data_IF_938294468081
#
_entry.id   IF_938294468081
#
_cell.length_a   1.000
_cell.length_b   1.000
_cell.length_c   1.000
_cell.angle_alpha   90.00
_cell.angle_beta   90.00
_cell.angle_gamma   90.00
#
_symmetry.space_group_name_H-M   'P 1'
#
loop_
_entity.id
_entity.type
_entity.pdbx_description
1 polymer ?
#
# COMPACT_ATOMS: atom_id res chain seq x y z
N UNK A 1 79.16 -60.70 -15.30
CA UNK A 1 78.21 -61.75 -14.58
C UNK A 1 76.53 -61.13 -13.83
N UNK A 2 75.43 -62.35 -14.67
CA UNK A 2 74.23 -62.02 -13.93
C UNK A 2 74.65 -62.73 -12.74
N UNK A 3 73.48 -62.83 -11.21
CA UNK A 3 72.16 -62.55 -11.47
C UNK A 3 71.72 -62.36 -10.37
N UNK A 4 70.13 -61.62 -10.61
CA UNK A 4 68.72 -61.68 -9.93
C UNK A 4 68.24 -61.89 -8.22
N UNK A 5 67.47 -61.13 -8.34
CA UNK A 5 65.77 -61.49 -7.37
C UNK A 5 66.16 -60.46 -6.11
N UNK A 6 64.35 -60.11 -6.38
CA UNK A 6 64.02 -59.31 -5.12
C UNK A 6 63.18 -60.50 -4.22
N UNK A 7 62.08 -60.33 -3.22
CA UNK A 7 62.14 -59.14 -1.82
C UNK A 7 61.78 -58.69 -0.89
N UNK A 8 62.31 -58.12 -0.28
CA UNK A 8 61.26 -58.61 1.16
C UNK A 8 60.93 -56.89 2.21
N UNK A 9 59.86 -55.90 2.30
CA UNK A 9 59.50 -54.71 2.80
C UNK A 9 58.70 -55.78 4.23
N UNK A 10 58.44 -55.42 5.21
CA UNK A 10 58.32 -53.93 5.81
C UNK A 10 58.51 -53.69 7.50
N UNK A 11 58.96 -52.28 7.67
CA UNK A 11 57.45 -51.52 8.50
C UNK A 11 58.42 -50.22 9.10
N UNK A 12 57.68 -49.00 8.23
CA UNK A 12 56.63 -48.11 9.00
C UNK A 12 57.60 -47.09 9.96
N UNK A 13 57.04 -45.91 9.69
CA UNK A 13 56.31 -44.29 10.90
C UNK A 13 57.26 -43.28 10.76
N UNK A 14 56.87 -42.51 10.42
CA UNK A 14 56.93 -41.01 10.84
C UNK A 14 57.12 -39.90 9.48
N UNK A 15 55.59 -39.61 9.22
CA UNK A 15 54.86 -39.09 9.51
C UNK A 15 55.34 -37.31 9.78
N UNK A 16 55.10 -36.43 8.96
CA UNK A 16 55.37 -35.06 8.72
C UNK A 16 53.57 -35.05 8.05
N UNK A 17 53.32 -34.20 8.58
CA UNK A 17 51.54 -33.87 8.12
C UNK A 17 52.04 -31.98 7.48
N UNK A 18 51.80 -32.00 6.09
CA UNK A 18 51.28 -30.76 5.35
C UNK A 18 50.46 -30.49 5.51
N UNK A 19 50.14 -29.41 6.63
CA UNK A 19 48.61 -28.47 7.04
C UNK A 19 48.30 -27.55 5.43
N UNK A 20 47.27 -28.33 4.65
CA UNK A 20 46.74 -27.47 3.66
C UNK A 20 45.52 -26.20 4.45
N UNK A 21 45.75 -25.11 5.22
CA UNK A 21 44.83 -24.27 5.24
C UNK A 21 44.25 -24.45 4.27
N UNK A 22 42.16 -24.98 4.22
CA UNK A 22 41.40 -24.21 3.55
C UNK A 22 40.43 -23.26 4.03
N UNK A 23 40.63 -21.67 3.69
CA UNK A 23 40.44 -20.45 4.10
C UNK A 23 38.62 -20.78 3.34
N UNK A 24 37.11 -21.35 4.04
CA UNK A 24 35.89 -21.49 4.00
C UNK A 24 35.61 -20.13 4.36
N UNK A 25 35.60 -19.01 3.24
CA UNK A 25 35.20 -17.44 3.19
C UNK A 25 33.93 -17.63 3.38
N UNK A 26 33.27 -17.95 4.38
CA UNK A 26 31.79 -17.66 5.32
C UNK A 26 31.33 -16.50 4.74
N UNK A 27 30.72 -16.13 3.47
CA UNK A 27 29.70 -14.93 3.28
C UNK A 27 28.30 -14.89 3.74
N UNK A 28 28.21 -14.50 5.35
CA UNK A 28 27.46 -14.18 5.84
C UNK A 28 26.76 -13.07 5.07
N UNK A 29 25.57 -13.35 4.09
CA UNK A 29 24.73 -12.93 3.10
C UNK A 29 23.70 -12.23 4.93
N UNK A 30 24.20 -10.81 5.05
CA UNK A 30 22.99 -10.40 6.19
C UNK A 30 22.33 -10.10 5.22
N UNK A 31 21.04 -10.73 5.13
CA UNK A 31 19.90 -10.54 4.43
C UNK A 31 19.36 -9.13 5.90
N UNK A 32 19.44 -7.89 5.06
CA UNK A 32 18.78 -7.10 5.41
C UNK A 32 17.59 -7.51 5.76
N UNK A 33 16.40 -7.45 7.03
CA UNK A 33 15.38 -7.73 6.50
C UNK A 33 14.78 -5.86 5.71
N UNK A 34 14.52 -6.41 4.98
CA UNK A 34 13.77 -4.96 4.22
C UNK A 34 12.43 -4.41 4.86
N UNK A 35 12.64 -3.62 5.27
CA UNK A 35 11.40 -2.78 5.77
C UNK A 35 10.16 -3.13 5.47
N UNK A 36 9.35 -3.67 5.85
CA UNK A 36 8.43 -3.92 5.34
C UNK A 36 7.51 -2.63 5.04
N UNK A 37 7.21 -1.92 4.26
CA UNK A 37 5.98 -1.06 4.17
C UNK A 37 5.10 -0.77 5.01
N UNK A 38 4.77 -1.87 5.64
CA UNK A 38 3.66 -1.85 6.59
C UNK A 38 3.86 -3.04 7.76
N UNK A 39 3.06 -2.87 8.93
CA UNK A 39 3.04 -3.32 10.24
C UNK A 39 1.68 -4.29 10.57
N UNK A 40 1.42 -5.04 10.46
CA UNK A 40 0.49 -5.59 10.39
C UNK A 40 -0.23 -5.69 11.80
N UNK A 41 1.09 -6.22 12.80
CA UNK A 41 0.86 -6.38 14.27
C UNK A 41 0.33 -4.90 14.76
N UNK A 42 1.24 -3.81 13.89
CA UNK A 42 0.54 -2.82 14.99
C UNK A 42 -0.43 -2.40 14.54
N UNK A 43 -0.85 -2.35 13.45
CA UNK A 43 -2.55 -2.34 13.19
C UNK A 43 -3.66 -3.23 13.73
N UNK A 44 -3.10 -4.30 14.10
CA UNK A 44 -3.73 -4.74 15.03
C UNK A 44 -3.87 -4.37 16.78
N UNK A 45 -2.56 -4.15 17.00
CA UNK A 45 -2.35 -3.44 18.32
C UNK A 45 -3.31 -2.40 18.72
N UNK A 46 -3.47 -1.18 17.69
CA UNK A 46 -4.04 0.04 17.67
C UNK A 46 -5.49 -0.16 17.64
N UNK A 47 -6.06 -0.95 16.84
CA UNK A 47 -7.25 -1.61 16.62
C UNK A 47 -8.05 -1.72 18.35
N UNK A 48 -7.60 -2.71 18.70
CA UNK A 48 -7.91 -3.92 19.34
C UNK A 48 -7.58 -3.15 21.17
N UNK A 49 -6.68 -1.93 20.66
CA UNK A 49 -6.53 -0.41 21.77
C UNK A 49 -7.40 0.32 21.85
N UNK A 50 -8.31 0.49 20.71
CA UNK A 50 -9.78 1.33 20.77
C UNK A 50 -10.91 0.62 21.17
N UNK A 51 -10.92 -0.40 20.48
CA UNK A 51 -12.38 -1.17 20.84
C UNK A 51 -12.27 -2.39 20.17
N UNK A 52 -13.39 -3.59 20.51
CA UNK A 52 -13.46 -4.95 20.11
C UNK A 52 -14.04 -4.98 18.71
N UNK A 53 -14.57 -3.84 18.00
CA UNK A 53 -15.71 -3.87 17.03
C UNK A 53 -14.62 -3.02 15.61
N UNK A 54 -13.43 -2.52 16.44
CA UNK A 54 -12.85 -2.00 15.63
C UNK A 54 -11.54 -3.13 15.01
N UNK A 55 -11.00 -3.98 16.23
CA UNK A 55 -10.13 -4.86 16.25
C UNK A 55 -10.57 -6.41 14.85
N UNK A 56 -12.25 -6.35 15.18
CA UNK A 56 -12.46 -7.32 13.92
C UNK A 56 -12.31 -6.95 13.02
N UNK A 57 -12.52 -5.56 12.53
CA UNK A 57 -12.37 -4.45 11.06
C UNK A 57 -11.23 -4.66 10.46
N UNK A 58 -10.12 -4.72 11.62
CA UNK A 58 -8.69 -4.24 11.50
C UNK A 58 -8.37 -5.64 10.87
N UNK A 59 -8.96 -6.95 11.88
CA UNK A 59 -7.99 -8.24 11.20
C UNK A 59 -9.16 -8.49 9.73
N UNK A 60 -9.73 -8.23 9.98
CA UNK A 60 -10.39 -8.43 8.08
C UNK A 60 -9.78 -7.78 7.43
N UNK A 61 -9.82 -6.52 7.48
CA UNK A 61 -8.54 -5.58 6.39
C UNK A 61 -6.78 -6.21 6.55
N UNK A 62 -6.42 -6.71 7.31
CA UNK A 62 -4.58 -7.28 7.93
C UNK A 62 -5.33 -8.57 6.62
N UNK A 63 -5.97 -9.03 6.98
CA UNK A 63 -6.45 -10.63 6.23
C UNK A 63 -6.63 -10.42 4.66
N UNK A 64 -7.11 -9.53 4.09
CA UNK A 64 -7.54 -9.17 3.04
C UNK A 64 -5.96 -8.35 2.42
N UNK A 65 -5.51 -7.42 3.01
CA UNK A 65 -3.99 -7.29 2.23
C UNK A 65 -3.16 -8.38 2.08
N UNK A 66 -3.61 -9.17 2.80
CA UNK A 66 -2.19 -10.22 3.04
C UNK A 66 -2.48 -11.35 2.54
N UNK A 67 -3.33 -11.39 1.76
CA UNK A 67 -4.30 -12.40 0.90
C UNK A 67 -3.47 -11.85 -0.70
N UNK A 68 -4.26 -10.14 -0.65
CA UNK A 68 -4.05 -9.39 -2.13
C UNK A 68 -2.40 -9.24 -2.46
N UNK A 69 -1.55 -9.16 -1.13
CA UNK A 69 -0.61 -9.12 -1.42
C UNK A 69 0.37 -10.72 -2.63
N UNK A 70 0.05 -11.70 -2.58
CA UNK A 70 0.25 -12.58 -3.35
C UNK A 70 -0.82 -12.52 -4.97
N UNK A 71 -1.49 -11.69 -5.11
CA UNK A 71 -1.97 -11.72 -6.43
C UNK A 71 -1.53 -10.57 -7.04
N UNK A 72 -1.47 -10.52 -8.70
CA UNK A 72 -1.85 -9.40 -9.67
C UNK A 72 -1.86 -8.02 -9.07
N UNK A 73 -1.41 -6.96 -9.85
CA UNK A 73 -1.52 -5.69 -9.21
C UNK A 73 -3.05 -5.11 -9.66
N UNK A 74 -3.71 -5.59 -10.74
CA UNK A 74 -5.24 -5.07 -11.09
C UNK A 74 -6.39 -5.85 -10.42
N UNK A 75 -5.96 -7.45 -9.88
CA UNK A 75 -6.52 -7.76 -8.79
C UNK A 75 -6.97 -7.17 -7.36
N UNK A 76 -5.44 -6.82 -7.54
CA UNK A 76 -5.20 -6.32 -5.57
C UNK A 76 -6.32 -5.15 -5.56
N UNK A 77 -6.55 -4.26 -7.03
CA UNK A 77 -6.98 -2.74 -7.06
C UNK A 77 -8.71 -3.30 -6.67
N UNK A 78 -8.69 -4.31 -7.12
CA UNK A 78 -10.34 -4.48 -7.54
C UNK A 78 -10.79 -5.36 -5.77
N UNK A 79 -10.24 -5.83 -5.60
CA UNK A 79 -10.27 -6.55 -4.05
C UNK A 79 -10.46 -5.35 -2.71
N UNK A 80 -9.25 -4.12 -2.67
CA UNK A 80 -9.58 -3.24 -2.20
C UNK A 80 -10.39 -2.47 -2.54
N UNK A 81 -10.86 -1.92 -3.45
CA UNK A 81 -11.59 -1.34 -3.99
C UNK A 81 -13.12 -1.61 -3.51
N UNK A 82 -13.46 -2.87 -3.87
CA UNK A 82 -14.83 -3.60 -3.29
C UNK A 82 -14.46 -4.16 -1.78
N UNK A 83 -13.11 -4.14 -1.01
CA UNK A 83 -13.47 -4.16 0.66
C UNK A 83 -13.80 -3.37 1.37
N UNK A 84 -13.36 -1.96 0.88
CA UNK A 84 -14.01 -0.48 1.32
C UNK A 84 -15.64 -0.70 0.91
N UNK A 85 -15.78 -0.16 -0.34
CA UNK A 85 -17.05 -0.09 -1.05
C UNK A 85 -18.55 -0.80 -0.04
N UNK A 86 -17.78 -2.08 0.15
CA UNK A 86 -18.56 -3.08 1.09
C UNK A 86 -18.93 -2.61 2.78
N UNK A 87 -17.98 -1.86 2.93
CA UNK A 87 -17.92 -1.53 4.53
C UNK A 87 -18.53 -0.49 4.79
N UNK A 88 -18.43 0.58 3.96
CA UNK A 88 -18.25 2.01 4.52
C UNK A 88 -19.60 2.24 3.55
N UNK A 89 -20.38 3.14 4.81
CA UNK A 89 -21.34 3.60 4.51
C UNK A 89 -21.36 5.10 4.39
N UNK A 90 -21.71 5.46 3.11
CA UNK A 90 -21.13 6.92 2.69
C UNK A 90 -22.13 7.90 3.28
N UNK A 91 -21.34 9.05 4.18
CA UNK A 91 -22.09 9.70 4.56
C UNK A 91 -21.02 11.06 4.54
N UNK A 92 -21.90 12.13 4.77
CA UNK A 92 -20.62 13.59 4.92
C UNK A 92 -20.07 13.49 6.39
N UNK A 93 -18.82 14.20 5.93
CA UNK A 93 -18.02 14.38 7.68
C UNK A 93 -19.01 15.30 8.90
N UNK A 94 -19.65 16.20 8.16
CA UNK A 94 -20.58 16.69 9.37
C UNK A 94 -21.43 16.03 10.69
N UNK A 95 -21.58 14.87 9.79
CA UNK A 95 -22.55 13.58 9.88
C UNK A 95 -21.10 12.51 11.06
N UNK A 96 -20.55 12.56 10.76
CA UNK A 96 -20.12 11.59 10.79
C UNK A 96 -19.06 11.87 12.31
N UNK A 97 -18.02 13.03 11.73
CA UNK A 97 -17.01 13.71 12.84
C UNK A 97 -17.85 14.80 13.53
N UNK A 98 -18.78 15.48 13.13
CA UNK A 98 -19.14 16.81 13.66
C UNK A 98 -18.06 18.39 13.34
N UNK A 99 -17.59 18.13 12.31
CA UNK A 99 -16.43 18.55 11.84
C UNK A 99 -16.28 18.63 10.20
N UNK A 100 -16.33 19.70 9.29
CA UNK A 100 -16.70 19.58 8.30
C UNK A 100 -14.91 18.93 7.39
N UNK A 101 -14.46 18.61 6.77
CA UNK A 101 -13.55 17.94 5.47
C UNK A 101 -11.80 17.57 6.92
N UNK A 102 -12.96 16.75 7.34
CA UNK A 102 -12.02 15.24 8.43
C UNK A 102 -11.92 14.18 7.47
N UNK A 103 -10.08 14.15 7.42
CA UNK A 103 -9.75 13.02 6.75
C UNK A 103 -9.29 11.48 7.78
N UNK A 104 -9.99 11.08 7.52
CA UNK A 104 -9.68 9.78 8.36
C UNK A 104 -9.34 8.92 7.84
N UNK A 105 -8.51 8.30 8.90
CA UNK A 105 -7.30 7.08 8.63
C UNK A 105 -8.41 5.59 8.31
N UNK A 106 -7.64 4.84 7.57
CA UNK A 106 -8.53 3.41 7.40
C UNK A 106 -8.83 2.66 8.72
N UNK A 107 -8.12 3.41 9.49
CA UNK A 107 -8.38 2.07 11.46
C UNK A 107 -10.80 3.37 11.31
N UNK A 108 -10.09 4.74 11.38
CA UNK A 108 -11.30 5.47 11.88
C UNK A 108 -12.48 5.40 10.97
N UNK A 109 -12.70 5.18 9.68
CA UNK A 109 -13.30 4.87 8.54
C UNK A 109 -13.93 3.83 8.82
N UNK A 110 -13.14 2.58 9.28
CA UNK A 110 -13.38 0.82 9.78
C UNK A 110 -14.49 1.26 11.10
N UNK A 111 -13.97 1.85 12.08
CA UNK A 111 -14.75 2.35 13.28
C UNK A 111 -15.80 2.31 13.41
N UNK A 112 -16.18 3.86 12.31
CA UNK A 112 -17.24 4.41 12.05
C UNK A 112 -18.06 3.54 11.03
N UNK A 113 -17.45 2.96 10.31
CA UNK A 113 -18.32 1.98 9.20
C UNK A 113 -18.94 3.37 8.68
N UNK A 114 -18.65 3.93 8.17
CA UNK A 114 -18.91 5.37 7.59
C UNK A 114 -17.61 6.46 7.17
N UNK A 115 -17.91 7.04 6.13
CA UNK A 115 -16.61 8.30 5.57
C UNK A 115 -17.41 8.07 4.04
N UNK A 116 -16.57 9.90 3.70
CA UNK A 116 -17.39 10.36 2.55
C UNK A 116 -16.39 10.10 1.32
N UNK A 117 -15.90 10.55 0.13
CA UNK A 117 -15.46 10.65 -0.92
C UNK A 117 -13.69 10.10 -0.52
N UNK A 118 -13.49 11.30 -0.01
CA UNK A 118 -12.08 11.36 0.49
C UNK A 118 -11.22 10.06 1.45
N UNK A 119 -12.19 9.48 1.99
CA UNK A 119 -12.43 8.13 3.56
C UNK A 119 -12.03 7.13 2.12
N UNK A 120 -12.90 7.01 1.32
CA UNK A 120 -13.11 5.77 0.75
C UNK A 120 -11.35 5.72 -0.10
N UNK A 121 -11.00 6.34 -0.87
CA UNK A 121 -9.68 6.84 -1.41
C UNK A 121 -8.79 6.60 -0.57
N UNK A 122 -8.49 7.32 0.49
CA UNK A 122 -7.55 7.42 1.85
C UNK A 122 -7.45 5.56 2.28
N UNK A 123 -8.72 5.07 2.43
CA UNK A 123 -8.53 3.76 2.99
C UNK A 123 -7.81 3.06 1.63
N UNK A 124 -8.71 3.36 0.34
CA UNK A 124 -7.29 2.04 -0.64
C UNK A 124 -6.39 2.58 -0.89
N UNK A 125 -6.25 4.31 -0.75
CA UNK A 125 -4.54 3.99 -1.30
C UNK A 125 -3.37 3.12 0.11
N UNK A 126 -3.89 3.70 0.95
CA UNK A 126 -2.90 3.13 2.04
C UNK A 126 -3.04 1.60 2.03
N UNK A 127 -3.99 0.83 1.78
CA UNK A 127 -4.30 -1.03 1.64
C UNK A 127 -3.94 -1.08 0.73
N UNK A 128 -3.36 -0.80 -0.18
CA UNK A 128 -2.93 -0.84 -1.83
C UNK A 128 -1.28 -0.89 -1.64
N UNK A 129 -1.09 0.08 -0.75
CA UNK A 129 0.41 0.14 -0.49
C UNK A 129 0.90 -1.06 0.49
N UNK A 130 0.22 -1.32 1.15
CA UNK A 130 0.26 -2.47 2.29
C UNK A 130 0.37 -3.74 1.84
N UNK A 131 -0.43 -3.48 0.41
CA UNK A 131 -0.54 -4.62 -0.31
C UNK A 131 0.83 -4.96 -1.21
N UNK A 132 2.19 -4.29 -1.01
CA UNK A 132 3.15 -3.67 -2.03
C UNK A 132 2.82 -3.53 -3.20
N UNK A 133 1.65 -2.27 -3.26
CA UNK A 133 1.48 -1.40 -4.73
C UNK A 133 2.23 -0.55 -4.68
N UNK A 134 3.78 0.11 -5.35
CA UNK A 134 4.10 1.03 -5.09
C UNK A 134 3.41 2.57 -5.09
N UNK A 135 3.59 3.48 -4.22
CA UNK A 135 3.14 4.64 -4.05
C UNK A 135 2.77 6.06 -5.10
N UNK A 136 4.53 5.66 -6.17
CA UNK A 136 4.39 5.87 -7.04
C UNK A 136 3.27 5.62 -8.09
N UNK A 137 2.64 4.77 -8.30
CA UNK A 137 1.10 4.48 -8.94
C UNK A 137 0.37 5.42 -8.81
N UNK A 138 0.11 5.35 -7.22
CA UNK A 138 -1.31 5.77 -6.77
C UNK A 138 -1.42 7.17 -6.44
N UNK A 139 -2.15 8.00 -7.05
CA UNK A 139 -2.51 9.42 -6.68
C UNK A 139 -3.77 9.31 -6.31
N UNK A 140 -4.34 10.36 -5.34
CA UNK A 140 -5.50 11.04 -4.71
C UNK A 140 -5.57 12.33 -5.67
N UNK A 141 -7.68 12.20 -6.52
CA UNK A 141 -7.38 12.81 -7.54
C UNK A 141 -8.51 13.38 -7.41
N UNK A 142 -8.55 14.86 -6.93
CA UNK A 142 -10.24 15.80 -6.72
C UNK A 142 -10.22 15.85 -8.20
N UNK A 143 -11.48 15.46 -8.68
CA UNK A 143 -12.26 15.52 -9.54
C UNK A 143 -14.14 16.82 -9.26
N UNK A 144 -14.33 17.60 -10.47
CA UNK A 144 -15.69 17.51 -10.68
C UNK A 144 -16.41 16.30 -11.04
N UNK A 145 -17.66 15.52 -10.18
CA UNK A 145 -18.37 14.46 -10.79
C UNK A 145 -19.55 15.09 -10.95
N UNK A 146 -19.90 14.39 -12.31
CA UNK A 146 -21.46 14.78 -12.94
C UNK A 146 -22.40 13.40 -12.59
N UNK A 147 -23.27 13.93 -11.25
CA UNK A 147 -24.32 13.40 -10.80
C UNK A 147 -25.58 13.48 -10.94
N UNK A 148 -26.88 12.96 -11.69
CA UNK A 148 -27.59 13.48 -12.14
C UNK A 148 -28.03 14.72 -12.61
N UNK A 149 -27.01 15.31 -13.55
CA UNK A 149 -27.19 16.69 -14.09
C UNK A 149 -26.28 18.01 -13.35
N UNK A 150 -25.55 17.43 -12.30
CA UNK A 150 -25.13 18.20 -11.22
C UNK A 150 -23.55 17.91 -11.58
N UNK A 151 -22.75 19.23 -11.10
CA UNK A 151 -21.18 18.84 -10.74
C UNK A 151 -21.35 19.26 -9.91
N UNK A 152 -20.52 18.22 -8.60
CA UNK A 152 -20.14 17.84 -7.39
C UNK A 152 -18.69 17.72 -7.13
N UNK A 153 -18.34 18.18 -5.94
CA UNK A 153 -16.92 18.27 -5.68
C UNK A 153 -16.87 16.41 -5.24
N UNK A 154 -15.71 15.72 -5.65
CA UNK A 154 -15.47 14.07 -5.35
C UNK A 154 -14.41 14.01 -5.32
N UNK A 155 -14.02 12.85 -4.79
CA UNK A 155 -12.10 12.54 -4.64
C UNK A 155 -12.41 11.08 -4.91
N UNK A 156 -11.37 10.34 -5.60
CA UNK A 156 -11.13 9.38 -6.13
C UNK A 156 -9.54 8.65 -6.26
N UNK A 157 -9.25 7.64 -6.53
CA UNK A 157 -7.98 7.24 -6.53
C UNK A 157 -7.71 6.53 -7.64
N UNK A 158 -6.54 7.00 -8.20
CA UNK A 158 -6.07 6.83 -9.30
C UNK A 158 -5.26 5.65 -9.60
N UNK A 159 -4.44 4.33 -10.32
CA UNK A 159 -3.54 4.08 -10.38
C UNK A 159 -3.09 4.07 -11.84
N UNK A 160 -1.50 4.07 -11.67
CA UNK A 160 -1.05 4.21 -13.12
C UNK A 160 -0.42 2.66 -13.37
N UNK A 161 -0.15 2.10 -14.46
CA UNK A 161 0.36 0.79 -14.42
C UNK A 161 2.45 1.12 -14.69
N UNK A 162 2.09 2.59 -15.40
CA UNK A 162 3.05 2.82 -15.50
C UNK A 162 3.57 4.70 -15.65
N UNK A 163 4.53 5.23 -15.56
CA UNK A 163 4.22 7.16 -15.78
C UNK A 163 3.63 7.26 -17.17
N UNK A 164 2.78 8.02 -16.91
CA UNK A 164 2.20 8.99 -18.26
C UNK A 164 0.79 7.60 -18.62
N UNK A 165 0.79 6.36 -18.10
CA UNK A 165 -0.41 5.81 -18.86
C UNK A 165 -1.68 6.20 -18.61
N UNK A 166 -2.65 5.75 -18.94
CA UNK A 166 -4.06 6.29 -18.47
C UNK A 166 -4.04 5.38 -17.38
N UNK A 167 -4.84 5.78 -16.40
CA UNK A 167 -4.88 5.36 -14.87
C UNK A 167 -6.95 4.53 -15.24
N UNK A 168 -6.36 3.89 -14.16
CA UNK A 168 -7.56 2.98 -13.65
C UNK A 168 -8.02 3.96 -12.58
N UNK A 169 -9.32 4.13 -12.27
CA UNK A 169 -9.92 4.82 -11.53
C UNK A 169 -10.61 3.83 -10.61
N UNK A 170 -10.59 3.82 -9.38
CA UNK A 170 -11.52 3.32 -8.05
C UNK A 170 -12.19 4.38 -7.03
N UNK A 171 -12.98 4.27 -7.21
CA UNK A 171 -14.34 5.29 -6.66
C UNK A 171 -15.47 4.35 -5.86
N UNK A 172 -16.39 5.41 -5.00
CA UNK A 172 -17.22 4.69 -4.10
C UNK A 172 -18.39 4.79 -5.15
N UNK A 173 -18.87 5.65 -5.71
CA UNK A 173 -19.69 6.12 -6.31
C UNK A 173 -19.97 4.68 -7.59
N UNK A 174 -18.83 4.41 -7.93
CA UNK A 174 -18.81 3.48 -9.15
C UNK A 174 -18.02 2.47 -8.63
N UNK A 175 -18.68 1.27 -8.03
CA UNK A 175 -17.55 -0.03 -8.20
C UNK A 175 -16.63 -0.33 -8.55
N UNK A 176 -16.53 -0.82 -9.94
CA UNK A 176 -16.08 -1.25 -10.99
C UNK A 176 -15.01 0.12 -11.75
N UNK A 177 -13.76 -0.75 -11.35
CA UNK A 177 -13.16 -0.24 -12.00
C UNK A 177 -12.24 -0.18 -13.25
N UNK A 178 -12.34 0.94 -13.95
CA UNK A 178 -12.51 1.38 -15.04
C UNK A 178 -11.28 2.42 -15.74
N UNK A 179 -10.58 2.24 -16.50
CA UNK A 179 -10.22 3.43 -17.17
C UNK A 179 -10.80 4.78 -17.29
N UNK A 180 -9.76 6.00 -17.09
CA UNK A 180 -10.42 6.98 -16.74
C UNK A 180 -11.07 7.63 -18.51
N UNK A 181 -10.91 7.16 -19.44
CA UNK A 181 -11.69 7.80 -20.65
C UNK A 181 -12.92 6.34 -20.54
N UNK A 182 -13.74 5.50 -20.35
CA UNK A 182 -14.43 5.06 -19.12
C UNK A 182 -15.27 5.60 -18.71
N UNK A 183 -14.78 6.76 -17.81
CA UNK A 183 -15.46 7.71 -16.45
C UNK A 183 -15.23 9.47 -17.19
N UNK A 184 -16.19 9.68 -17.92
CA UNK A 184 -16.49 11.00 -18.70
C UNK A 184 -17.22 12.03 -17.88
N UNK A 185 -17.52 11.31 -16.73
CA UNK A 185 -18.62 11.57 -16.01
C UNK A 185 -17.31 12.36 -14.93
N UNK A 186 -16.23 12.16 -14.78
CA UNK A 186 -15.80 12.27 -13.92
C UNK A 186 -14.08 13.90 -14.54
N UNK A 187 -14.33 15.09 -14.15
CA UNK A 187 -13.45 15.90 -14.80
C UNK A 187 -12.51 15.81 -13.67
N UNK A 188 -11.16 16.00 -14.16
CA UNK A 188 -9.51 15.69 -12.79
C UNK A 188 -9.49 17.12 -13.19
N UNK A 189 -9.61 17.93 -11.76
CA UNK A 189 -9.03 19.64 -11.29
C UNK A 189 -7.13 19.37 -11.10
N UNK A 190 -7.06 18.36 -9.72
CA UNK A 190 -5.54 18.32 -9.46
C UNK A 190 -5.60 16.53 -8.69
N UNK A 191 -4.12 16.63 -8.20
CA UNK A 191 -3.92 14.83 -7.65
C UNK A 191 -2.85 14.96 -7.60
N UNK A 192 -2.34 14.31 -6.56
CA UNK A 192 -1.45 13.98 -5.18
C UNK A 192 -1.37 12.50 -4.47
N UNK A 193 -0.42 12.51 -3.77
CA UNK A 193 0.04 11.65 -3.04
C UNK A 193 0.99 11.94 -2.27
N UNK A 194 1.65 10.41 -1.85
CA UNK A 194 3.25 10.96 -0.71
C UNK A 194 4.09 11.38 -1.28
N UNK A 195 4.67 11.87 -2.36
CA UNK A 195 5.82 12.09 -2.95
C UNK A 195 5.47 13.10 -3.71
N UNK A 196 4.70 13.99 -3.96
CA UNK A 196 4.14 14.79 -4.66
C UNK A 196 2.64 15.45 -4.90
N UNK A 197 2.75 17.00 -6.01
CA UNK A 197 1.14 17.47 -6.35
C UNK A 197 1.43 17.88 -7.55
N UNK A 198 0.70 17.42 -8.60
CA UNK A 198 0.22 17.59 -9.74
C UNK A 198 -1.31 18.09 -9.89
N UNK A 199 -0.98 19.29 -10.56
CA UNK A 199 -2.26 20.03 -10.82
C UNK A 199 -2.85 19.66 -12.19
N UNK A 200 -4.06 19.51 -12.30
CA UNK A 200 -4.72 19.20 -13.80
C UNK A 200 -4.68 20.41 -14.69
N UNK A 201 -4.99 19.89 -16.46
CA UNK A 201 -5.14 20.50 -17.36
C UNK A 201 -6.76 21.76 -17.10
N UNK A 202 -7.20 21.91 -15.71
CA UNK A 202 -8.16 22.75 -15.59
C UNK A 202 -8.19 24.26 -14.42
N UNK A 203 -8.75 25.16 -14.46
CA UNK A 203 -8.05 26.41 -14.02
C UNK A 203 -8.92 25.48 -12.41
N UNK A 204 -8.38 25.82 -11.41
CA UNK A 204 -8.15 25.78 -10.49
C UNK A 204 -9.59 26.59 -9.29
N UNK A 205 -10.80 26.64 -9.61
CA UNK A 205 -12.11 27.61 -9.30
C UNK A 205 -12.70 26.70 -7.96
N UNK A 206 -12.23 25.52 -7.62
CA UNK A 206 -12.94 24.50 -6.96
C UNK A 206 -11.87 23.95 -6.02
N UNK A 207 -12.01 23.66 -4.75
CA UNK A 207 -10.63 22.67 -3.96
C UNK A 207 -9.20 23.64 -3.85
N UNK A 208 -8.96 24.39 -2.65
CA UNK A 208 -7.42 25.04 -2.27
C UNK A 208 -6.41 23.86 -2.26
N UNK A 209 -5.38 23.25 -3.55
CA UNK A 209 -4.67 22.22 -3.43
C UNK A 209 -3.58 22.36 -2.18
N UNK A 210 -3.48 23.53 -1.59
CA UNK A 210 -2.36 23.56 -0.25
C UNK A 210 -3.40 22.92 0.75
N UNK A 211 -4.02 23.59 1.02
CA UNK A 211 -4.97 23.55 2.27
C UNK A 211 -5.13 21.57 2.39
N UNK A 212 -5.54 21.36 0.90
CA UNK A 212 -5.72 19.40 0.97
C UNK A 212 -4.66 19.05 1.25
N UNK A 213 -3.22 19.67 0.41
CA UNK A 213 -1.84 19.00 0.79
C UNK A 213 -1.55 18.83 2.40
N UNK A 214 -1.91 19.69 3.43
CA UNK A 214 -1.95 20.20 4.54
C UNK A 214 -2.28 18.69 5.44
N UNK A 215 -3.82 18.98 4.96
CA UNK A 215 -4.73 17.73 5.67
C UNK A 215 -3.92 16.00 5.44
N UNK A 216 -3.34 16.50 4.44
CA UNK A 216 -2.68 14.71 3.78
C UNK A 216 -1.26 14.74 4.37
N UNK A 217 -0.77 15.71 4.96
CA UNK A 217 0.42 15.33 5.49
C UNK A 217 0.05 15.18 7.08
N UNK A 218 -0.98 15.86 7.47
CA UNK A 218 -1.29 15.65 8.80
C UNK A 218 -2.18 13.94 8.99
N UNK A 219 -2.55 13.47 8.11
CA UNK A 219 -3.21 12.33 7.86
C UNK A 219 -1.96 11.24 7.87
N UNK A 220 -1.26 11.37 6.62
CA UNK A 220 -0.09 10.62 6.65
C UNK A 220 0.54 10.29 7.91
N UNK A 221 1.19 11.38 9.10
CA UNK A 221 1.93 11.64 10.03
C UNK A 221 0.84 10.35 11.10
N UNK A 222 -0.32 10.66 11.04
CA UNK A 222 -1.21 9.58 11.44
C UNK A 222 -1.30 7.88 11.27
N UNK A 223 -1.82 8.17 10.04
CA UNK A 223 -1.78 6.58 9.77
C UNK A 223 -0.24 5.97 10.05
N UNK A 224 1.24 6.45 9.73
CA UNK A 224 2.43 5.93 10.26
C UNK A 224 2.11 5.54 11.17
N UNK A 225 1.71 6.30 12.53
CA UNK A 225 1.64 5.91 13.65
C UNK A 225 0.82 4.69 14.14
N UNK A 226 -0.45 4.38 12.90
CA UNK A 226 -1.78 2.88 13.01
C UNK A 226 -0.56 2.15 12.16
N UNK A 227 1.02 1.58 11.68
CA UNK A 227 1.28 1.12 10.87
C UNK A 227 1.29 0.88 9.67
N UNK A 228 0.47 2.02 8.87
CA UNK A 228 0.95 2.18 7.69
C UNK A 228 1.85 3.12 7.30
N UNK A 229 3.22 2.66 6.39
CA UNK A 229 4.08 3.83 6.09
C UNK A 229 4.79 3.74 5.05
#
# INVERSE_FOLDING_TARGET
>A
MRPSILPTSPICFANALRRRLWWWGALLACAWPALAAYDAARVLEVAAARNPRLAEQAQALVSQIERDSALDELQRLKDINDFFNRRLEFKEDLVVWGVPDYWASPLESLDKRAGDCEDYAIGKYFSLAATGVPTAKLRMVYVRARLGGQSLAHMVLAYYAQPGAEPLILDNLRPEVLPASQRPDLTPVFSFNTEGLWQGVGQVTQGDPLARLSLWRELVAKVKVEGFF
#
